data_IF_630401273727
#
_entry.id   IF_630401273727
#
_cell.length_a   1.000
_cell.length_b   1.000
_cell.length_c   1.000
_cell.angle_alpha   90.00
_cell.angle_beta   90.00
_cell.angle_gamma   90.00
#
_symmetry.space_group_name_H-M   'P 1'
#
loop_
_entity.id
_entity.type
_entity.pdbx_description
1 polymer ?
#
# COMPACT_ATOMS: atom_id res chain seq x y z
N UNK A 1 -5.79 -10.65 11.98
CA UNK A 1 -6.23 -10.68 10.26
C UNK A 1 -4.39 -11.20 9.74
N UNK A 2 -4.76 -12.22 9.00
CA UNK A 2 -2.75 -12.27 8.45
C UNK A 2 -3.13 -11.64 7.19
N UNK A 3 -1.68 -11.17 7.21
CA UNK A 3 -1.40 -10.27 5.30
C UNK A 3 -1.64 -11.87 4.54
N UNK A 4 -1.55 -10.92 2.99
CA UNK A 4 -2.29 -11.78 1.80
C UNK A 4 -1.07 -11.92 1.69
N UNK A 5 0.28 -10.86 1.46
CA UNK A 5 1.64 -11.09 1.12
C UNK A 5 2.74 -11.27 2.27
N UNK A 6 3.64 -11.08 2.68
CA UNK A 6 5.04 -10.90 3.23
C UNK A 6 5.13 -9.59 3.00
N UNK A 7 5.06 -8.59 4.35
CA UNK A 7 5.67 -7.24 4.29
C UNK A 7 7.27 -7.60 4.60
N UNK A 8 7.95 -6.78 3.22
CA UNK A 8 9.51 -6.74 3.90
C UNK A 8 10.07 -5.71 4.69
N UNK A 9 10.88 -4.92 4.56
CA UNK A 9 11.33 -4.14 5.11
C UNK A 9 10.58 -2.79 4.92
N UNK A 10 9.52 -2.34 6.55
CA UNK A 10 8.98 -1.18 5.83
C UNK A 10 9.76 -0.17 6.74
N UNK A 11 9.81 1.06 5.63
CA UNK A 11 10.33 2.52 5.86
C UNK A 11 9.52 3.96 6.35
N UNK A 12 8.85 4.02 7.36
CA UNK A 12 8.41 5.26 7.38
C UNK A 12 8.79 6.35 8.42
N UNK A 13 8.24 7.60 7.93
CA UNK A 13 8.78 8.63 8.42
C UNK A 13 7.60 8.57 10.27
N UNK A 14 8.28 9.00 11.24
CA UNK A 14 7.59 8.95 12.27
C UNK A 14 6.23 9.32 12.25
N UNK A 15 5.89 10.67 11.17
CA UNK A 15 4.45 11.15 10.99
C UNK A 15 3.12 10.03 10.67
N UNK A 16 4.12 8.98 10.00
CA UNK A 16 3.19 7.68 9.14
C UNK A 16 3.34 6.71 9.93
N UNK A 17 3.43 6.69 10.94
CA UNK A 17 3.77 5.31 11.99
C UNK A 17 2.59 4.27 12.16
N UNK A 18 1.48 5.45 12.44
CA UNK A 18 -0.07 5.11 12.56
C UNK A 18 -0.61 4.18 11.60
N UNK A 19 -0.45 4.92 10.64
CA UNK A 19 -0.87 4.31 8.87
C UNK A 19 -0.71 2.73 8.60
N UNK A 20 0.50 2.21 9.58
CA UNK A 20 1.00 0.62 9.07
C UNK A 20 0.32 -0.31 9.20
N UNK A 21 -1.00 -0.43 10.23
CA UNK A 21 -1.62 -1.22 10.78
C UNK A 21 -2.89 -1.82 9.63
N UNK A 22 -3.11 -1.15 8.65
CA UNK A 22 -4.36 -0.89 7.76
C UNK A 22 -3.65 -1.55 6.63
N UNK A 23 -2.85 -2.03 6.11
CA UNK A 23 -2.24 -2.62 4.88
C UNK A 23 -3.20 -4.16 4.93
N UNK A 24 -3.96 -4.02 5.39
CA UNK A 24 -4.69 -6.15 4.78
C UNK A 24 -5.99 -5.38 5.26
N UNK A 25 -6.72 -4.71 3.78
CA UNK A 25 -8.26 -5.48 3.67
C UNK A 25 -9.25 -4.02 3.61
N UNK A 26 -8.32 -2.63 3.54
CA UNK A 26 -9.10 -1.59 4.08
C UNK A 26 -9.10 -0.52 2.49
N UNK A 27 -8.27 -0.75 1.52
CA UNK A 27 -8.05 -0.57 0.33
C UNK A 27 -9.18 0.89 -0.28
N UNK A 28 -9.32 1.76 -0.55
CA UNK A 28 -10.24 2.77 -1.27
C UNK A 28 -9.74 2.69 -2.49
N UNK A 29 -8.84 1.95 -3.54
CA UNK A 29 -9.17 1.61 -5.10
C UNK A 29 -10.26 1.53 -5.40
N UNK A 30 -10.10 1.43 -6.73
CA UNK A 30 -11.29 1.47 -7.93
C UNK A 30 -11.21 -0.45 -8.47
N UNK A 31 -12.26 -0.75 -8.95
CA UNK A 31 -12.45 -1.79 -9.35
C UNK A 31 -11.28 -2.63 -9.96
N UNK A 32 -10.51 -1.86 -11.02
CA UNK A 32 -9.91 -1.99 -11.85
C UNK A 32 -8.46 -2.02 -11.21
N UNK A 33 -7.86 -0.98 -10.68
CA UNK A 33 -6.80 -1.01 -9.65
C UNK A 33 -6.75 -2.44 -8.65
N UNK A 34 -7.86 -2.55 -7.73
CA UNK A 34 -8.38 -3.65 -6.90
C UNK A 34 -7.39 -5.12 -7.84
N UNK A 35 -8.42 -5.38 -9.32
CA UNK A 35 -8.00 -6.08 -10.04
C UNK A 35 -6.18 -6.20 -10.26
N UNK A 36 -6.06 -5.13 -10.83
CA UNK A 36 -4.41 -5.01 -10.91
C UNK A 36 -3.11 -5.59 -10.11
N UNK A 37 -3.83 -5.78 -8.69
CA UNK A 37 -3.27 -5.79 -7.52
C UNK A 37 -3.64 -7.28 -6.95
N UNK A 38 -4.86 -8.25 -7.86
CA UNK A 38 -4.85 -9.35 -7.65
C UNK A 38 -4.04 -10.00 -8.67
N UNK A 39 -3.84 -9.54 -9.72
CA UNK A 39 -3.01 -9.92 -10.88
C UNK A 39 -1.28 -9.78 -10.31
N UNK A 40 -1.15 -8.75 -9.49
CA UNK A 40 0.33 -8.63 -8.83
C UNK A 40 0.28 -9.56 -7.97
N UNK A 41 -0.32 -9.78 -7.20
CA UNK A 41 0.02 -11.31 -5.76
C UNK A 41 0.14 -11.88 -6.53
N UNK A 42 -0.36 -12.81 -8.18
CA UNK A 42 0.38 -13.73 -8.99
C UNK A 42 1.49 -13.43 -9.85
N UNK A 43 1.39 -12.66 -10.36
CA UNK A 43 2.75 -11.88 -11.48
C UNK A 43 3.75 -11.71 -10.71
N UNK A 44 3.91 -11.09 -9.16
CA UNK A 44 5.18 -10.35 -8.41
C UNK A 44 5.17 -9.18 -8.96
N UNK A 45 3.99 -8.50 -9.40
CA UNK A 45 4.72 -7.01 -9.86
C UNK A 45 4.37 -6.36 -8.81
N UNK A 46 4.53 -4.81 -8.57
CA UNK A 46 4.65 -3.72 -7.67
C UNK A 46 2.70 -3.95 -6.94
N UNK A 47 2.54 -3.51 -5.90
CA UNK A 47 0.90 -3.01 -5.24
C UNK A 47 1.21 -1.80 -5.51
N UNK A 48 -0.33 -1.47 -5.17
CA UNK A 48 -0.86 0.29 -5.00
C UNK A 48 -1.71 0.05 -3.95
N UNK A 49 -1.91 0.73 -2.61
CA UNK A 49 -3.17 1.01 -1.76
C UNK A 49 -3.25 2.48 -1.73
N UNK A 50 -4.47 2.91 -1.27
CA UNK A 50 -5.13 3.78 -0.99
C UNK A 50 -5.68 3.97 0.06
N UNK A 51 -5.36 5.21 1.19
CA UNK A 51 -6.63 5.44 2.36
C UNK A 51 -6.59 6.62 2.46
N UNK A 52 -8.00 7.08 2.93
CA UNK A 52 -8.15 8.59 3.50
C UNK A 52 -7.71 8.65 4.93
N UNK A 53 -7.10 9.40 5.08
CA UNK A 53 -6.64 10.01 6.38
C UNK A 53 -7.35 11.48 6.66
N UNK A 54 -7.89 11.79 8.46
CA UNK A 54 -7.92 12.96 8.65
C UNK A 54 -7.05 14.00 7.42
N UNK A 55 -5.52 14.16 7.41
CA UNK A 55 -5.10 14.91 6.69
C UNK A 55 -5.12 14.52 5.56
N UNK A 56 -6.17 13.94 4.77
CA UNK A 56 -6.44 13.69 3.18
C UNK A 56 -6.11 12.15 3.04
N UNK A 57 -6.47 11.64 1.26
CA UNK A 57 -5.73 10.57 0.67
C UNK A 57 -3.87 10.41 1.11
N UNK A 58 -3.42 9.29 1.44
CA UNK A 58 -2.24 8.65 0.90
C UNK A 58 -2.40 7.67 0.28
N UNK A 59 -1.57 7.32 -0.84
CA UNK A 59 -1.31 6.26 -1.82
C UNK A 59 0.27 5.52 -0.95
N UNK A 60 0.03 3.88 -0.92
CA UNK A 60 0.88 3.06 0.12
C UNK A 60 1.68 2.74 -1.71
N UNK A 61 2.86 2.43 -2.12
CA UNK A 61 3.24 1.88 -3.12
C UNK A 61 3.80 0.65 -2.73
N UNK A 62 4.09 -0.68 -3.27
CA UNK A 62 5.14 -1.94 -2.33
C UNK A 62 5.66 -2.23 -3.90
N UNK A 63 6.75 -2.48 -3.78
CA UNK A 63 7.95 -2.85 -4.81
C UNK A 63 7.80 -4.19 -5.28
N UNK A 64 7.54 -4.78 -6.27
CA UNK A 64 7.66 -6.17 -7.00
C UNK A 64 8.35 -7.09 -6.32
N UNK A 65 9.67 -7.01 -5.70
CA UNK A 65 10.15 -8.13 -4.77
C UNK A 65 9.69 -7.38 -3.54
N UNK A 66 8.70 -6.85 -2.96
CA UNK A 66 8.47 -6.80 -1.76
C UNK A 66 9.53 -6.07 -0.43
N UNK A 67 10.18 -5.41 -1.23
CA UNK A 67 11.55 -5.19 -0.38
C UNK A 67 11.58 -3.61 0.30
N UNK A 68 10.44 -2.75 -0.57
CA UNK A 68 10.30 -1.55 0.25
C UNK A 68 9.02 -1.68 -0.20
N UNK A 69 8.51 -0.57 0.86
CA UNK A 69 6.85 -0.17 0.90
C UNK A 69 7.41 1.83 1.19
N UNK A 70 6.42 2.13 0.24
CA UNK A 70 6.49 3.54 0.38
C UNK A 70 5.37 4.24 0.63
N UNK A 71 5.30 4.95 1.31
CA UNK A 71 3.55 6.09 1.71
C UNK A 71 4.27 7.42 0.78
N UNK A 72 2.85 8.10 0.18
CA UNK A 72 3.21 9.39 -0.35
C UNK A 72 2.09 10.19 -0.41
N UNK A 73 1.85 11.21 -0.04
CA UNK A 73 0.53 12.30 -0.55
C UNK A 73 -0.01 12.62 -1.82
N UNK A 74 -0.61 12.71 -2.12
CA UNK A 74 -1.23 13.26 -3.83
C UNK A 74 -0.41 13.78 -4.18
N UNK A 75 0.43 14.99 -3.59
CA UNK A 75 0.84 16.04 -3.96
C UNK A 75 2.25 15.67 -4.18
N UNK A 76 2.71 14.55 -3.82
CA UNK A 76 4.26 13.61 -4.11
C UNK A 76 4.26 12.53 -5.10
N UNK A 77 2.71 12.10 -5.85
CA UNK A 77 2.48 11.60 -7.03
C UNK A 77 2.66 12.29 -8.09
#
# INVERSE_FOLDING_TARGET
MQPRFPLGRIFATPATSAVITAAIGGDELCAEDKQANENSLKDGTRLLSRYSTPGGSIYIITEHDRSMTTILLPSEY
#
